data_IF_529751456924
#
_entry.id   IF_529751456924
#
_cell.length_a   1.000
_cell.length_b   1.000
_cell.length_c   1.000
_cell.angle_alpha   90.00
_cell.angle_beta   90.00
_cell.angle_gamma   90.00
#
_symmetry.space_group_name_H-M   'P 1'
#
loop_
_entity.id
_entity.type
_entity.pdbx_description
1 polymer ?
#
# COMPACT_ATOMS: atom_id res chain seq x y z
N UNK A 1 3.22 -22.18 17.43
CA UNK A 1 2.56 -21.03 18.02
C UNK A 1 3.12 -19.62 17.73
N UNK A 2 4.02 -19.36 17.34
CA UNK A 2 4.99 -17.70 16.75
C UNK A 2 4.24 -17.71 15.36
N UNK A 3 3.83 -19.14 14.59
CA UNK A 3 3.53 -18.48 12.87
C UNK A 3 2.27 -18.18 13.38
N UNK A 4 1.48 -18.35 14.24
CA UNK A 4 -0.18 -18.16 14.26
C UNK A 4 -0.41 -16.61 14.89
N UNK A 5 0.47 -16.37 15.78
CA UNK A 5 0.84 -15.16 16.23
C UNK A 5 0.73 -13.75 14.95
N UNK A 6 2.02 -14.45 14.25
CA UNK A 6 2.20 -13.32 13.10
C UNK A 6 1.24 -13.56 12.34
N UNK A 7 0.91 -14.55 11.44
CA UNK A 7 -0.42 -14.53 10.83
C UNK A 7 -1.81 -13.63 11.24
N UNK A 8 -2.02 -13.63 12.18
CA UNK A 8 -3.27 -12.72 12.93
C UNK A 8 -2.58 -11.69 12.88
N UNK A 9 -1.56 -11.21 13.07
CA UNK A 9 -0.77 -9.66 13.40
C UNK A 9 -1.21 -8.99 11.73
N UNK A 10 -0.54 -9.78 10.47
CA UNK A 10 -0.99 -9.52 8.91
C UNK A 10 -2.29 -9.43 8.67
N UNK A 11 -3.35 -10.36 8.64
CA UNK A 11 -4.21 -10.32 8.56
C UNK A 11 -5.08 -9.18 9.07
N UNK A 12 -5.45 -8.85 10.25
CA UNK A 12 -5.77 -7.57 11.37
C UNK A 12 -5.65 -6.17 10.66
N UNK A 13 -4.32 -6.00 10.36
CA UNK A 13 -4.02 -5.03 9.66
C UNK A 13 -4.63 -5.02 8.35
N UNK A 14 -4.52 -6.01 7.31
CA UNK A 14 -5.59 -5.86 6.08
C UNK A 14 -6.56 -5.34 6.22
N UNK A 15 -7.61 -6.42 7.58
CA UNK A 15 -9.12 -5.87 7.64
C UNK A 15 -9.48 -4.59 8.03
N UNK A 16 -8.17 -4.14 9.04
CA UNK A 16 -7.90 -2.91 9.48
C UNK A 16 -7.75 -1.89 8.35
N UNK A 17 -7.50 -1.97 7.55
CA UNK A 17 -7.10 -0.81 5.96
C UNK A 17 -8.47 -0.89 5.16
N UNK A 18 -9.16 -2.48 4.77
CA UNK A 18 -9.76 -2.55 4.20
C UNK A 18 -10.87 -1.71 5.40
N UNK A 19 -11.49 -1.76 6.20
CA UNK A 19 -11.96 -1.31 6.99
C UNK A 19 -12.03 0.48 6.61
N UNK A 20 -10.75 1.24 7.08
CA UNK A 20 -10.62 2.44 6.62
C UNK A 20 -11.03 2.63 5.14
N UNK A 21 -10.80 1.82 4.14
CA UNK A 21 -11.29 2.23 2.74
C UNK A 21 -13.05 1.88 2.46
N UNK A 22 -13.74 0.84 3.70
CA UNK A 22 -14.97 1.69 3.39
C UNK A 22 -15.34 2.94 4.31
N UNK A 23 -14.68 3.19 4.88
CA UNK A 23 -15.29 4.10 6.34
C UNK A 23 -15.25 5.45 6.00
N UNK A 24 -13.87 6.03 5.52
CA UNK A 24 -13.23 7.22 5.01
C UNK A 24 -12.09 7.07 3.89
N UNK A 25 -13.18 6.95 2.69
CA UNK A 25 -12.56 6.37 1.27
C UNK A 25 -11.12 7.64 0.95
N UNK A 26 -12.19 8.65 1.11
CA UNK A 26 -11.37 10.06 0.91
C UNK A 26 -10.41 10.87 1.51
N UNK A 27 -9.91 9.89 2.68
CA UNK A 27 -9.13 10.12 3.68
C UNK A 27 -7.66 10.41 2.82
N UNK A 28 -6.62 11.05 2.97
CA UNK A 28 -5.52 11.06 2.85
C UNK A 28 -4.63 9.76 2.92
N UNK A 29 -4.09 8.84 2.63
CA UNK A 29 -3.13 7.95 3.03
C UNK A 29 -2.22 7.96 4.03
N UNK A 30 -2.01 9.26 4.10
CA UNK A 30 -0.23 9.66 4.92
C UNK A 30 -1.21 9.50 5.93
N UNK A 31 -2.32 9.20 6.55
CA UNK A 31 -3.16 8.77 7.82
C UNK A 31 -2.96 7.63 8.41
N UNK A 32 -2.54 6.64 7.66
CA UNK A 32 -2.68 5.07 7.85
C UNK A 32 -1.00 4.84 7.20
N UNK A 33 -0.73 5.21 6.37
CA UNK A 33 0.89 4.99 5.84
C UNK A 33 1.83 5.94 6.42
N UNK A 34 2.82 5.75 6.96
CA UNK A 34 4.34 6.99 6.69
C UNK A 34 4.80 7.46 5.29
N UNK A 35 5.39 8.49 5.32
CA UNK A 35 5.74 9.14 4.23
C UNK A 35 6.81 7.64 3.20
N UNK A 36 8.11 7.58 4.24
CA UNK A 36 8.74 6.52 3.56
C UNK A 36 7.94 5.01 2.61
N UNK A 37 6.66 4.81 3.05
CA UNK A 37 6.07 3.42 2.55
C UNK A 37 4.92 3.61 0.98
N UNK A 38 4.22 5.28 1.77
CA UNK A 38 3.55 5.45 0.53
C UNK A 38 4.00 5.52 -0.80
N UNK A 39 4.79 7.30 -0.09
CA UNK A 39 5.53 7.44 -1.29
C UNK A 39 6.48 7.09 -2.16
N UNK A 40 6.88 5.70 -2.27
CA UNK A 40 7.84 4.82 -3.08
C UNK A 40 6.69 4.29 -3.69
N UNK A 41 5.42 3.54 -3.53
CA UNK A 41 4.76 3.43 -3.96
C UNK A 41 3.63 4.33 -5.06
N UNK A 42 3.09 5.49 -4.36
CA UNK A 42 2.54 6.04 -5.57
C UNK A 42 3.72 6.54 -6.57
N UNK A 43 5.08 6.89 -6.29
CA UNK A 43 5.94 7.50 -7.51
C UNK A 43 5.96 6.16 -8.50
N UNK A 44 6.25 4.82 -7.79
CA UNK A 44 6.39 3.60 -8.76
C UNK A 44 5.26 3.77 -10.07
N UNK A 45 3.80 3.66 -9.05
CA UNK A 45 2.47 3.62 -9.98
C UNK A 45 1.87 5.02 -11.20
N UNK A 46 2.31 5.73 -10.53
CA UNK A 46 1.77 7.26 -11.38
C UNK A 46 3.27 8.40 -11.77
N UNK A 47 4.39 7.96 -11.45
CA UNK A 47 5.52 8.97 -11.40
C UNK A 47 5.01 10.27 -11.39
N UNK A 48 4.55 10.37 -9.87
CA UNK A 48 4.47 11.72 -9.60
C UNK A 48 4.36 11.78 -8.24
N UNK A 49 5.39 11.83 -7.47
CA UNK A 49 6.05 11.46 -6.17
C UNK A 49 5.08 12.86 -5.05
N UNK A 50 4.49 13.94 -5.94
CA UNK A 50 3.99 14.93 -4.86
C UNK A 50 3.03 15.57 -3.77
N UNK A 51 2.08 13.79 -4.17
CA UNK A 51 0.44 14.51 -3.68
C UNK A 51 0.17 12.71 -3.22
N UNK A 52 0.04 13.04 -2.05
CA UNK A 52 -0.58 12.12 -1.44
C UNK A 52 -1.78 11.34 -1.90
N UNK A 53 -2.02 9.97 -2.23
CA UNK A 53 -3.79 9.55 -2.82
C UNK A 53 -4.54 9.73 -1.62
N UNK A 54 -6.12 9.64 -2.06
CA UNK A 54 -6.89 9.10 -1.30
C UNK A 54 -6.47 7.73 -0.81
N UNK A 55 -7.61 7.16 0.51
CA UNK A 55 -7.31 5.92 1.11
C UNK A 55 -8.25 4.82 -0.20
N UNK A 56 -9.08 5.60 -0.43
CA UNK A 56 -9.63 4.81 -1.77
C UNK A 56 -8.54 4.69 -2.70
N UNK A 57 -7.91 5.30 -3.56
CA UNK A 57 -6.91 5.39 -4.55
C UNK A 57 -6.26 4.30 -4.46
N UNK A 58 -5.02 4.76 -2.90
CA UNK A 58 -3.87 4.05 -2.75
C UNK A 58 -4.07 2.68 -2.50
N UNK A 59 -4.97 2.58 -1.79
CA UNK A 59 -5.85 0.86 -1.84
C UNK A 59 -5.91 -0.14 -3.04
N UNK A 60 -6.47 0.92 -4.09
CA UNK A 60 -6.30 0.02 -5.26
C UNK A 60 -4.89 0.24 -6.01
N UNK A 61 -4.54 1.32 -6.01
CA UNK A 61 -2.67 1.23 -6.28
C UNK A 61 -2.31 0.42 -5.78
N UNK A 62 -2.02 -0.20 -4.63
CA UNK A 62 -1.36 -1.73 -3.85
C UNK A 62 -1.74 -2.72 -4.93
N UNK A 63 -3.46 -2.89 -4.91
CA UNK A 63 -4.18 -3.94 -5.26
C UNK A 63 -3.80 -4.26 -7.05
N UNK A 64 -3.43 -3.24 -8.05
CA UNK A 64 -3.15 -3.30 -8.86
C UNK A 64 -1.75 -4.13 -9.05
N UNK A 65 -1.00 -3.28 -8.32
CA UNK A 65 0.40 -4.16 -8.89
C UNK A 65 0.23 -5.83 -8.07
N UNK A 66 -0.98 -6.33 -8.00
CA UNK A 66 -0.82 -7.83 -7.59
C UNK A 66 -2.12 -7.77 -8.71
N UNK A 67 -2.97 -7.47 -9.84
CA UNK A 67 -3.32 -7.81 -10.93
C UNK A 67 -4.77 -7.56 -10.45
N UNK A 68 -4.99 -6.61 -9.74
CA UNK A 68 -6.32 -5.76 -9.59
C UNK A 68 -6.48 -5.17 -10.68
N UNK A 69 -7.22 -5.05 -11.52
CA UNK A 69 -7.52 -4.32 -13.10
C UNK A 69 -8.38 -3.26 -12.35
N UNK A 70 -9.06 -2.66 -11.64
CA UNK A 70 -9.73 -1.59 -11.33
C UNK A 70 -10.84 -1.18 -11.90
N UNK A 71 -11.86 -2.38 -12.48
CA UNK A 71 -12.91 -2.17 -13.56
C UNK A 71 -13.68 -0.79 -12.82
N UNK A 72 -15.32 -0.12 -13.87
CA UNK A 72 -15.72 0.60 -13.64
C UNK A 72 -16.58 -0.15 -12.22
N UNK A 73 -17.21 -1.19 -12.80
CA UNK A 73 -18.04 -2.19 -11.70
C UNK A 73 -17.71 -3.36 -11.27
N UNK A 74 -16.21 -3.04 -10.99
CA UNK A 74 -15.71 -4.43 -9.92
C UNK A 74 -15.40 -3.12 -8.48
N UNK A 75 -16.32 -4.03 -7.49
CA UNK A 75 -16.05 -3.35 -6.18
C UNK A 75 -14.60 -2.95 -5.47
N UNK A 76 -14.00 -2.60 -4.54
CA UNK A 76 -12.95 -2.24 -4.03
C UNK A 76 -12.28 -3.23 -3.30
N UNK A 77 -11.05 -4.00 -3.63
CA UNK A 77 -9.93 -4.47 -3.30
C UNK A 77 -10.68 -5.67 -2.53
N UNK A 78 -10.31 -7.11 -2.75
CA UNK A 78 -10.66 -7.65 -1.39
C UNK A 78 -9.07 -8.22 -1.28
N UNK A 79 -9.31 -8.95 0.21
CA UNK A 79 -7.99 -9.21 0.66
C UNK A 79 -6.84 -9.95 -0.09
N UNK A 80 -7.27 -10.73 -0.91
CA UNK A 80 -6.62 -11.52 -1.66
C UNK A 80 -5.38 -10.82 -2.56
N UNK A 81 -5.84 -10.11 -3.53
CA UNK A 81 -5.25 -8.90 -4.20
C UNK A 81 -4.01 -8.13 -3.32
N UNK A 82 -4.43 -7.51 -2.29
CA UNK A 82 -3.92 -6.98 -1.38
C UNK A 82 -2.56 -7.99 -0.55
N UNK A 83 -3.22 -9.10 -0.01
CA UNK A 83 -2.14 -10.24 0.47
C UNK A 83 -1.00 -10.55 -0.75
N UNK A 84 -1.49 -10.42 -1.91
CA UNK A 84 -0.40 -11.47 -2.72
C UNK A 84 0.74 -10.09 -2.96
N UNK A 85 0.81 -8.86 -3.30
CA UNK A 85 1.14 -8.09 -2.92
C UNK A 85 2.37 -7.63 -1.87
N UNK A 86 1.49 -7.51 -0.93
CA UNK A 86 2.75 -7.15 0.71
C UNK A 86 3.99 -7.42 0.55
N UNK A 87 4.42 -8.39 -0.11
CA UNK A 87 6.09 -8.90 -0.11
C UNK A 87 6.62 -7.73 -1.27
N UNK A 88 5.88 -7.59 -2.45
CA UNK A 88 6.28 -6.64 -4.01
C UNK A 88 6.55 -5.00 -3.15
N UNK A 89 5.10 -5.05 -1.92
CA UNK A 89 5.20 -3.42 -1.54
C UNK A 89 6.48 -3.50 -0.96
N UNK A 90 6.81 -4.25 0.23
CA UNK A 90 8.10 -4.24 0.91
C UNK A 90 9.26 -4.09 0.37
N UNK A 91 9.50 -4.97 -0.70
CA UNK A 91 11.00 -4.44 -1.59
C UNK A 91 10.65 -3.27 -2.20
N UNK A 92 9.81 -2.61 -2.96
CA UNK A 92 9.65 -1.08 -3.32
C UNK A 92 9.95 -0.45 -2.40
N UNK A 93 9.51 -0.39 -1.22
CA UNK A 93 9.75 0.69 0.35
C UNK A 93 11.34 0.10 0.54
N UNK A 94 11.67 -0.89 0.35
CA UNK A 94 13.27 -1.12 1.05
C UNK A 94 13.87 -0.78 0.05
N UNK A 95 14.18 -1.01 -1.28
CA UNK A 95 14.98 -0.62 -2.29
C UNK A 95 14.92 1.18 -2.67
N UNK A 96 13.66 1.83 -2.38
CA UNK A 96 13.64 2.85 -2.10
C UNK A 96 14.12 3.31 -0.87
N UNK A 97 14.10 3.10 0.47
CA UNK A 97 15.12 3.40 1.57
C UNK A 97 16.41 3.40 1.16
N UNK A 98 16.91 2.10 0.26
CA UNK A 98 18.17 2.19 -0.17
C UNK A 98 18.80 2.89 -1.12
N UNK A 99 17.83 3.39 -1.68
CA UNK A 99 18.35 4.26 -2.82
C UNK A 99 18.39 5.44 -1.80
N UNK A 100 17.13 6.02 -1.06
CA UNK A 100 17.63 7.66 -0.31
C UNK A 100 19.22 7.42 0.51
N UNK A 101 19.12 6.59 1.00
CA UNK A 101 20.88 6.47 1.84
C UNK A 101 21.75 6.48 1.01
N UNK A 102 22.04 5.78 -0.49
CA UNK A 102 22.78 6.06 -0.93
C UNK A 102 22.89 7.24 -1.57
N UNK A 103 22.56 8.42 -1.88
CA UNK A 103 22.01 9.56 -2.26
C UNK A 103 22.50 10.60 -1.17
N UNK A 104 22.55 10.77 -0.01
CA UNK A 104 22.40 11.52 1.18
C UNK A 104 23.62 12.31 0.85
N UNK A 105 24.91 11.90 -0.04
CA UNK A 105 26.20 11.98 -0.11
C UNK A 105 26.80 13.05 -0.87
N UNK A 106 25.77 13.75 -1.77
CA UNK A 106 26.48 14.45 -2.57
C UNK A 106 25.94 15.73 -2.40
#
# INVERSE_FOLDING_TARGET
MVAFSMLTNVAWRMEHLKGATRSKPESSCEKYFAREKWMPIVMFLTHRPDEAETMKAFMASIAELGGYINKKSQGPPGSKPIWREMARFETIVEAYGDFCKSTCGV
#
